data_IF_627152775021
#
_entry.id   IF_627152775021
#
_cell.length_a   1.000
_cell.length_b   1.000
_cell.length_c   1.000
_cell.angle_alpha   90.00
_cell.angle_beta   90.00
_cell.angle_gamma   90.00
#
_symmetry.space_group_name_H-M   'P 1'
#
loop_
_entity.id
_entity.type
_entity.pdbx_description
1 polymer ?
#
# COMPACT_ATOMS: atom_id res chain seq x y z
N UNK A 1 21.29 -11.07 -5.49
CA UNK A 1 19.84 -11.08 -6.12
C UNK A 1 18.67 -11.42 -5.10
N UNK A 2 17.76 -10.22 -5.45
CA UNK A 2 16.69 -9.72 -5.10
C UNK A 2 15.94 -10.59 -5.26
N UNK A 3 15.10 -10.86 -4.33
CA UNK A 3 14.51 -11.85 -3.75
C UNK A 3 12.64 -11.37 -4.14
N UNK A 4 12.72 -10.79 -5.33
CA UNK A 4 11.17 -10.78 -5.98
C UNK A 4 10.12 -11.52 -5.50
N UNK A 5 9.22 -11.19 -5.27
CA UNK A 5 7.84 -12.30 -4.84
C UNK A 5 7.73 -12.91 -3.84
N UNK A 6 9.35 -13.07 -2.89
CA UNK A 6 9.54 -14.05 -1.69
C UNK A 6 8.97 -12.93 -0.50
N UNK A 7 7.99 -13.30 0.48
CA UNK A 7 7.86 -13.05 1.99
C UNK A 7 8.98 -13.73 2.94
N UNK A 8 8.82 -12.56 3.54
CA UNK A 8 10.07 -13.08 4.67
C UNK A 8 8.91 -12.26 5.62
N UNK A 9 8.88 -13.40 6.98
CA UNK A 9 7.51 -13.29 8.15
C UNK A 9 8.91 -13.42 9.43
N UNK A 10 8.91 -12.29 10.00
CA UNK A 10 9.76 -12.12 11.42
C UNK A 10 8.40 -12.03 12.65
N UNK A 11 8.63 -12.06 13.83
CA UNK A 11 8.25 -11.67 14.97
C UNK A 11 9.62 -11.14 15.75
N UNK A 12 9.95 -10.02 15.95
CA UNK A 12 10.51 -9.09 16.66
C UNK A 12 9.83 -9.50 18.61
N UNK A 13 8.84 -8.69 18.60
CA UNK A 13 8.17 -8.54 19.80
C UNK A 13 6.43 -9.50 19.93
N UNK A 14 6.24 -10.21 19.54
CA UNK A 14 4.88 -10.92 19.62
C UNK A 14 4.59 -10.84 18.49
N UNK A 15 3.81 -10.06 17.09
CA UNK A 15 2.86 -9.70 16.61
C UNK A 15 3.88 -10.12 15.32
N UNK A 16 3.66 -10.70 14.17
CA UNK A 16 4.09 -11.33 13.17
C UNK A 16 4.07 -10.04 12.18
N UNK A 17 5.37 -9.66 11.44
CA UNK A 17 5.53 -8.77 10.36
C UNK A 17 5.99 -9.37 8.54
N UNK A 18 5.22 -9.28 8.18
CA UNK A 18 5.38 -9.73 7.05
C UNK A 18 6.16 -8.50 5.76
N UNK A 19 7.30 -8.79 5.23
CA UNK A 19 7.83 -7.94 4.73
C UNK A 19 8.25 -8.89 3.05
N UNK A 20 8.05 -7.86 1.92
CA UNK A 20 8.44 -8.55 0.44
C UNK A 20 9.09 -6.97 -0.05
N UNK A 21 9.25 -7.51 -1.36
CA UNK A 21 9.71 -6.49 -2.40
C UNK A 21 8.65 -6.53 -3.04
N UNK A 22 8.19 -5.25 -3.74
CA UNK A 22 7.20 -4.77 -4.91
C UNK A 22 8.04 -4.52 -5.91
N UNK A 23 7.40 -4.95 -7.21
CA UNK A 23 8.27 -5.32 -8.49
C UNK A 23 8.58 -3.73 -8.97
N UNK A 24 9.57 -3.30 -9.64
CA UNK A 24 9.94 -1.91 -9.94
C UNK A 24 9.38 -1.40 -11.03
N UNK A 25 8.14 -2.27 -11.88
CA UNK A 25 7.59 -1.58 -12.46
C UNK A 25 6.27 -1.50 -12.24
N UNK A 26 5.89 -2.25 -11.17
CA UNK A 26 4.72 -1.41 -10.08
C UNK A 26 4.88 -0.15 -9.42
N UNK A 27 6.28 -0.07 -9.24
CA UNK A 27 6.39 1.33 -8.13
C UNK A 27 6.43 2.05 -9.22
N UNK A 28 7.16 2.31 -10.67
CA UNK A 28 7.24 3.32 -11.38
C UNK A 28 6.07 3.79 -11.70
N UNK A 29 5.39 2.61 -11.99
CA UNK A 29 3.85 3.23 -12.79
C UNK A 29 2.80 4.16 -11.79
N UNK A 30 3.07 3.67 -9.67
CA UNK A 30 2.30 4.20 -9.22
C UNK A 30 3.24 6.04 -8.83
N UNK A 31 4.46 6.00 -8.79
CA UNK A 31 5.20 7.34 -9.05
C UNK A 31 4.65 8.16 -10.20
N UNK A 32 4.50 7.76 -11.25
CA UNK A 32 4.56 8.44 -12.49
C UNK A 32 3.03 8.81 -12.18
N UNK A 33 1.97 8.25 -12.04
CA UNK A 33 0.68 8.47 -11.44
C UNK A 33 0.56 9.85 -10.49
N UNK A 34 1.41 9.50 -9.53
CA UNK A 34 1.46 10.31 -8.23
C UNK A 34 1.89 11.59 -9.08
N UNK A 35 2.91 11.87 -9.71
CA UNK A 35 3.43 13.07 -10.76
C UNK A 35 2.56 13.50 -10.94
N UNK A 36 1.94 12.81 -11.80
CA UNK A 36 1.58 13.56 -13.01
C UNK A 36 -0.40 13.80 -11.81
N UNK A 37 -0.64 13.47 -10.76
CA UNK A 37 -2.07 13.89 -10.08
C UNK A 37 -1.27 15.21 -9.09
N UNK A 38 0.22 14.90 -8.83
CA UNK A 38 0.09 16.43 -8.02
C UNK A 38 0.86 17.46 -8.99
N UNK A 39 0.76 17.33 -10.34
CA UNK A 39 0.81 18.47 -11.42
C UNK A 39 -0.38 19.03 -12.01
N UNK A 40 -1.59 18.61 -12.08
CA UNK A 40 -2.64 18.61 -12.50
C UNK A 40 -3.74 18.99 -10.95
N UNK A 41 -4.41 20.57 -10.84
CA UNK A 41 -4.66 21.15 -9.81
C UNK A 41 -6.24 20.04 -9.59
N UNK A 42 -6.91 19.91 -10.68
CA UNK A 42 -8.05 19.04 -10.84
C UNK A 42 -8.09 17.71 -10.35
N UNK A 43 -6.89 17.01 -10.97
CA UNK A 43 -6.94 15.79 -10.04
C UNK A 43 -6.10 15.66 -8.92
N UNK A 44 -5.52 16.41 -8.44
CA UNK A 44 -4.98 17.30 -6.91
C UNK A 44 -6.32 17.05 -6.18
N UNK A 45 -7.28 17.83 -6.62
CA UNK A 45 -8.67 17.82 -5.88
C UNK A 45 -9.33 16.71 -5.58
N UNK A 46 -9.36 15.37 -6.59
CA UNK A 46 -9.86 14.45 -6.13
C UNK A 46 -9.55 13.32 -6.00
N UNK A 47 -7.79 13.26 -5.77
CA UNK A 47 -7.02 11.95 -5.24
C UNK A 47 -6.49 12.58 -4.04
N UNK A 48 -5.89 13.51 -3.86
CA UNK A 48 -5.50 14.34 -2.32
C UNK A 48 -6.51 14.43 -1.20
N UNK A 49 -6.49 13.53 -0.61
CA UNK A 49 -6.74 13.40 1.00
C UNK A 49 -5.76 14.00 1.99
N UNK A 50 -4.44 14.36 1.85
CA UNK A 50 -3.61 15.13 2.85
C UNK A 50 -4.34 15.98 3.89
N UNK A 51 -5.25 16.66 3.15
CA UNK A 51 -5.84 17.14 4.22
C UNK A 51 -7.22 16.97 5.59
N UNK A 52 -7.74 15.82 4.62
CA UNK A 52 -8.86 14.80 6.16
C UNK A 52 -7.84 14.15 7.45
N UNK A 53 -6.74 14.43 6.86
CA UNK A 53 -5.78 13.06 7.82
C UNK A 53 -5.18 13.61 9.00
N UNK A 54 -4.94 13.06 10.05
CA UNK A 54 -4.16 13.22 11.28
C UNK A 54 -2.69 13.87 11.39
N UNK A 55 -2.49 13.46 9.94
CA UNK A 55 -0.41 13.63 10.12
C UNK A 55 -0.16 14.75 9.55
N UNK A 56 1.06 15.44 9.47
CA UNK A 56 1.36 16.33 9.06
C UNK A 56 2.29 15.72 7.48
N UNK A 57 1.06 15.16 6.57
CA UNK A 57 1.58 14.58 5.14
C UNK A 57 1.09 15.47 4.30
N UNK A 58 2.25 16.46 3.07
CA UNK A 58 1.68 17.31 2.09
C UNK A 58 0.69 16.23 0.79
N UNK A 59 1.23 14.94 0.80
CA UNK A 59 1.04 13.99 -0.32
C UNK A 59 0.52 12.62 0.24
N UNK A 60 -0.53 12.85 0.58
CA UNK A 60 -1.56 11.19 0.57
C UNK A 60 -2.52 10.96 -0.33
N UNK A 61 -2.38 10.23 -1.57
CA UNK A 61 -2.63 9.98 -2.81
C UNK A 61 -3.65 8.78 -2.82
N UNK A 62 -4.65 8.68 -3.25
CA UNK A 62 -5.58 7.62 -3.33
C UNK A 62 -5.72 7.04 -4.93
N UNK A 63 -5.46 5.98 -4.57
CA UNK A 63 -4.91 5.04 -6.20
C UNK A 63 -6.69 4.80 -6.83
N UNK A 64 -6.55 4.68 -8.10
CA UNK A 64 -7.99 4.73 -8.55
C UNK A 64 -7.66 3.12 -9.24
N UNK A 65 -8.61 2.45 -9.65
CA UNK A 65 -9.12 0.93 -10.11
C UNK A 65 -8.13 1.08 -11.16
N UNK A 66 -8.16 1.75 -12.00
CA UNK A 66 -7.02 1.76 -13.46
C UNK A 66 -5.47 1.89 -13.03
N UNK A 67 -5.36 2.30 -11.62
CA UNK A 67 -3.72 1.70 -11.38
C UNK A 67 -3.55 0.46 -10.26
N UNK A 68 -4.60 0.62 -9.73
CA UNK A 68 -4.73 -1.10 -8.74
C UNK A 68 -4.99 -2.09 -9.22
N UNK A 69 -6.26 -2.07 -10.15
CA UNK A 69 -6.24 -3.72 -11.43
C UNK A 69 -5.48 -4.25 -11.69
N UNK A 70 -5.13 -5.27 -11.78
CA UNK A 70 -3.86 -6.28 -12.71
C UNK A 70 -2.90 -6.27 -11.90
N UNK A 71 -1.84 -5.74 -12.29
CA UNK A 71 -0.16 -6.40 -11.30
C UNK A 71 -0.74 -5.93 -9.90
N UNK A 72 -0.97 -4.81 -9.51
CA UNK A 72 -0.67 -4.41 -8.33
C UNK A 72 -1.95 -5.24 -7.23
N UNK A 73 -3.24 -5.51 -7.56
CA UNK A 73 -3.99 -6.22 -6.96
C UNK A 73 -3.68 -7.42 -6.16
N UNK A 74 -3.29 -8.53 -8.23
CA UNK A 74 -2.64 -9.22 -7.59
C UNK A 74 -1.53 -9.45 -7.18
N UNK A 75 -0.35 -8.75 -7.02
CA UNK A 75 0.49 -8.41 -5.83
C UNK A 75 0.11 -8.45 -4.62
N UNK A 76 -0.46 -7.55 -4.14
CA UNK A 76 -1.22 -7.64 -2.77
C UNK A 76 -2.14 -8.74 -1.98
N UNK A 77 -2.50 -9.41 -3.25
CA UNK A 77 -3.79 -10.58 -2.93
C UNK A 77 -2.54 -11.50 -2.67
N UNK A 78 -1.43 -11.71 -3.46
CA UNK A 78 -0.85 -13.05 -3.43
C UNK A 78 -0.02 -13.00 -1.71
N UNK A 79 0.61 -11.61 -1.92
CA UNK A 79 0.92 -11.15 -0.77
C UNK A 79 0.57 -11.14 0.67
N UNK A 80 -0.91 -10.79 0.83
CA UNK A 80 -1.57 -11.26 2.04
C UNK A 80 -1.73 -12.70 2.39
N UNK A 81 -2.20 -13.24 0.67
CA UNK A 81 -2.46 -14.76 1.40
C UNK A 81 -1.15 -15.68 1.65
N UNK A 82 -0.01 -14.82 1.00
CA UNK A 82 0.84 -16.13 1.73
C UNK A 82 1.09 -15.77 2.93
N UNK A 83 1.34 -14.49 3.59
CA UNK A 83 1.11 -14.00 5.03
C UNK A 83 -0.13 -14.83 5.82
N UNK A 84 -1.15 -14.74 5.40
CA UNK A 84 -2.14 -15.31 6.48
C UNK A 84 -1.94 -16.68 6.46
N UNK A 85 -1.56 -17.28 5.58
CA UNK A 85 -1.33 -18.69 5.40
C UNK A 85 -0.32 -19.25 5.71
N UNK A 86 0.80 -18.86 6.07
CA UNK A 86 2.00 -18.57 6.48
C UNK A 86 2.14 -18.78 8.13
N UNK A 87 1.22 -18.01 8.19
CA UNK A 87 0.97 -17.88 10.34
C UNK A 87 -0.52 -18.31 10.72
N UNK A 88 -1.20 -18.88 10.08
CA UNK A 88 -2.10 -19.97 10.31
C UNK A 88 -2.22 -21.21 9.61
N UNK A 89 -2.96 -22.01 10.12
CA UNK A 89 -3.53 -23.08 9.37
C UNK A 89 -4.67 -23.47 8.67
N UNK A 90 -5.25 -22.04 8.33
CA UNK A 90 -6.37 -21.67 7.08
C UNK A 90 -5.91 -20.98 5.47
N UNK A 91 -6.56 -21.87 4.94
CA UNK A 91 -6.68 -20.94 3.43
C UNK A 91 -7.06 -19.88 2.79
N UNK A 92 -6.80 -18.88 2.29
CA UNK A 92 -7.42 -17.83 1.95
C UNK A 92 -8.41 -18.07 0.72
N UNK A 93 -9.56 -17.99 0.48
CA UNK A 93 -10.46 -18.55 -0.20
C UNK A 93 -11.38 -16.92 -0.90
N UNK A 94 -11.03 -15.85 -0.50
CA UNK A 94 -11.62 -14.62 -0.73
C UNK A 94 -10.99 -13.59 -0.17
N UNK A 95 -10.47 -12.72 -1.56
CA UNK A 95 -9.53 -11.13 -0.81
C UNK A 95 -10.35 -9.87 -1.89
N UNK A 96 -10.62 -8.88 -1.01
CA UNK A 96 -11.28 -7.58 -1.02
C UNK A 96 -10.16 -6.36 -0.36
N UNK A 97 -9.89 -5.70 -1.93
CA UNK A 97 -8.89 -4.53 -1.79
C UNK A 97 -10.10 -3.66 -1.16
N UNK A 98 -10.24 -2.79 -0.21
CA UNK A 98 -11.48 -1.77 0.41
C UNK A 98 -10.92 -0.24 -0.17
N UNK A 99 -9.61 -0.23 0.04
CA UNK A 99 -9.08 1.56 -0.61
C UNK A 99 -7.45 0.94 -0.44
N UNK A 100 -6.88 1.64 -1.38
CA UNK A 100 -4.95 2.04 -1.52
C UNK A 100 -4.75 3.33 -1.77
N UNK A 101 -4.08 3.65 -0.82
CA UNK A 101 -3.34 4.94 -0.87
C UNK A 101 -1.95 4.89 -1.11
N UNK A 102 -1.01 6.11 -1.30
CA UNK A 102 -0.18 6.13 -1.36
C UNK A 102 0.57 7.52 -0.54
N UNK A 103 1.22 7.32 0.73
CA UNK A 103 1.83 8.50 1.15
C UNK A 103 3.66 8.81 1.00
N UNK A 104 3.26 10.18 0.55
CA UNK A 104 5.43 10.69 0.15
C UNK A 104 5.03 11.52 1.46
N UNK A 105 6.21 11.16 2.24
CA UNK A 105 6.57 11.69 3.16
C UNK A 105 7.69 12.54 3.32
N UNK A 106 8.08 14.11 3.38
CA UNK A 106 9.03 14.75 2.64
C UNK A 106 9.81 14.90 4.93
N UNK A 107 10.73 15.43 4.78
CA UNK A 107 11.69 16.09 5.79
C UNK A 107 10.31 16.94 6.90
N UNK A 108 10.37 16.67 8.04
CA UNK A 108 9.89 17.13 8.95
C UNK A 108 8.34 16.66 8.69
N UNK A 109 7.75 16.17 8.05
CA UNK A 109 6.51 15.66 7.68
C UNK A 109 6.53 14.00 8.66
N UNK A 110 5.07 13.81 9.36
CA UNK A 110 5.26 12.52 10.14
C UNK A 110 3.51 12.19 9.68
N UNK A 111 3.12 10.75 9.77
CA UNK A 111 2.16 10.27 10.23
C UNK A 111 2.37 10.12 11.83
N UNK A 112 1.10 10.37 12.88
CA UNK A 112 0.91 10.08 13.76
C UNK A 112 0.66 8.39 14.30
N UNK A 113 1.12 7.46 15.48
CA UNK A 113 0.46 6.40 15.67
C UNK A 113 -1.16 6.71 15.38
N UNK A 114 -1.64 5.91 14.47
CA UNK A 114 -3.19 5.67 14.60
C UNK A 114 -3.64 3.89 13.71
N UNK A 115 -5.01 4.07 13.97
CA UNK A 115 -5.46 2.77 13.37
C UNK A 115 -6.51 2.38 12.05
N UNK A 116 -6.60 1.90 11.52
CA UNK A 116 -7.01 1.66 10.32
C UNK A 116 -8.37 0.60 10.46
N UNK A 117 -9.92 0.94 10.12
CA UNK A 117 -10.70 -0.12 9.73
C UNK A 117 -10.18 -1.17 8.56
N UNK A 118 -11.05 -2.57 9.45
CA UNK A 118 -10.22 -3.42 8.47
C UNK A 118 -10.41 -4.60 8.54
N UNK A 119 -10.02 -5.63 8.10
CA UNK A 119 -9.68 -7.10 8.58
C UNK A 119 -8.79 -7.68 7.67
N UNK A 120 -7.54 -8.36 7.57
CA UNK A 120 -7.06 -8.78 7.35
C UNK A 120 -6.93 -10.28 6.75
#
# INVERSE_FOLDING_TARGET
>A
MKNEGKLDIIRPFGPAIGSTNIPKTLIDKINNFIDEVIKDKNKSKKFDWGKYLAGQVTQEIRLPNEIIDGELLNFLRESTKAFVEGLTDKKVTKFQLISCWVVRQFQNEYNPIHWHNGHI
#
